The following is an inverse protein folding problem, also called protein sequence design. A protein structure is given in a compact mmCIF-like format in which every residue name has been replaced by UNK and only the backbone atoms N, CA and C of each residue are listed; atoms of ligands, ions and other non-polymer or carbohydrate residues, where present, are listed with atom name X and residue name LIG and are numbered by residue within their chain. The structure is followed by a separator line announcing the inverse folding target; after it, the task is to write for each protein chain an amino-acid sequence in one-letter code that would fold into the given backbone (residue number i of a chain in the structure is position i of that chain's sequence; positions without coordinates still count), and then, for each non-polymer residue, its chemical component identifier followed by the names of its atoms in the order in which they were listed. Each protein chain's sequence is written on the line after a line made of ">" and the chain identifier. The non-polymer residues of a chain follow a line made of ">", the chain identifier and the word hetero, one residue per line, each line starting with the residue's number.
data_IF_031881576203
#
_entry.id   IF_031881576203
#
_cell.length_a   1.000
_cell.length_b   1.000
_cell.length_c   1.000
_cell.angle_alpha   90.00
_cell.angle_beta   90.00
_cell.angle_gamma   90.00
#
_symmetry.space_group_name_H-M   'P 1'
#
loop_
_entity.id
_entity.type
_entity.pdbx_description
1 polymer ?
#
# COMPACT_ATOMS: atom_id res chain seq x y z
N UNK A 1 -32.96 -5.55 -2.59
CA UNK A 1 -32.96 -6.41 -3.78
C UNK A 1 -32.42 -5.66 -4.93
N UNK A 2 -31.02 -5.85 -5.14
CA UNK A 2 -31.23 -5.62 -6.65
C UNK A 2 -30.01 -7.06 -6.89
N UNK A 3 -31.12 -7.35 -8.06
CA UNK A 3 -30.26 -8.78 -8.48
C UNK A 3 -29.37 -8.09 -10.07
N UNK A 4 -28.11 -7.57 -9.92
CA UNK A 4 -27.40 -7.61 -11.01
C UNK A 4 -27.52 -8.66 -11.90
N UNK A 5 -28.21 -9.04 -12.81
CA UNK A 5 -28.26 -10.02 -13.84
C UNK A 5 -27.26 -9.30 -14.63
N UNK A 6 -26.07 -10.54 -14.26
CA UNK A 6 -25.02 -10.68 -15.48
C UNK A 6 -23.49 -9.83 -15.11
N UNK A 7 -23.14 -9.60 -13.95
CA UNK A 7 -22.17 -8.78 -13.82
C UNK A 7 -20.92 -9.52 -14.44
N UNK A 8 -20.42 -9.28 -15.61
CA UNK A 8 -19.26 -9.41 -15.90
C UNK A 8 -17.70 -9.67 -15.05
N UNK A 9 -17.75 -10.19 -14.58
CA UNK A 9 -16.67 -10.70 -13.50
C UNK A 9 -15.28 -10.69 -13.57
N UNK A 10 -15.45 -11.58 -14.99
CA UNK A 10 -13.97 -11.80 -16.03
C UNK A 10 -13.06 -10.81 -16.13
N UNK A 11 -12.01 -10.16 -15.42
CA UNK A 11 -11.11 -9.54 -16.40
C UNK A 11 -10.71 -10.49 -17.59
N UNK A 12 -10.70 -9.04 -18.25
CA UNK A 12 -10.07 -9.33 -19.62
C UNK A 12 -8.31 -9.46 -20.37
N UNK A 13 -8.18 -10.04 -21.28
CA UNK A 13 -6.75 -10.57 -21.07
C UNK A 13 -5.93 -9.42 -21.29
N UNK A 14 -5.72 -8.51 -21.96
CA UNK A 14 -5.17 -6.83 -21.52
C UNK A 14 -5.02 -6.66 -20.00
N UNK A 15 -5.67 -6.78 -19.33
CA UNK A 15 -5.77 -6.68 -17.70
C UNK A 15 -5.11 -7.92 -17.29
N UNK A 16 -5.25 -8.88 -17.54
CA UNK A 16 -4.26 -10.22 -17.36
C UNK A 16 -2.48 -9.83 -17.69
N UNK A 17 -2.51 -9.15 -18.64
CA UNK A 17 -1.23 -9.19 -19.05
C UNK A 17 -0.16 -8.08 -18.36
N UNK A 18 -0.94 -6.87 -17.88
CA UNK A 18 -1.01 -6.11 -17.47
C UNK A 18 -0.37 -6.44 -15.58
N UNK A 19 -1.43 -6.69 -15.48
CA UNK A 19 -1.94 -8.03 -13.76
C UNK A 19 -0.19 -8.39 -14.28
N UNK A 20 0.38 -9.17 -15.07
CA UNK A 20 1.53 -10.22 -14.84
C UNK A 20 2.61 -9.23 -14.81
N UNK A 21 2.62 -8.09 -15.85
CA UNK A 21 3.87 -6.93 -15.62
C UNK A 21 3.41 -6.39 -14.46
N UNK A 22 2.81 -6.21 -13.85
CA UNK A 22 3.06 -5.45 -12.12
C UNK A 22 3.66 -6.53 -10.98
N UNK A 23 2.99 -7.29 -11.64
CA UNK A 23 3.47 -8.86 -10.49
C UNK A 23 4.72 -9.08 -10.62
N UNK A 24 5.53 -9.10 -11.92
CA UNK A 24 7.08 -9.10 -12.32
C UNK A 24 7.60 -8.03 -11.33
N UNK A 25 7.14 -6.82 -11.55
CA UNK A 25 7.80 -5.27 -10.55
C UNK A 25 7.49 -5.07 -9.27
N UNK A 26 6.59 -6.10 -8.88
CA UNK A 26 5.61 -5.36 -7.28
C UNK A 26 6.54 -5.58 -6.60
N UNK A 27 7.58 -6.53 -6.17
CA UNK A 27 9.20 -5.85 -4.93
C UNK A 27 9.80 -5.02 -5.21
N UNK A 28 10.08 -4.53 -6.20
CA UNK A 28 10.94 -3.02 -6.91
C UNK A 28 9.63 -1.96 -6.23
N UNK A 29 8.01 -2.22 -5.91
CA UNK A 29 7.21 -1.06 -6.27
C UNK A 29 6.90 -0.96 -4.36
N UNK A 30 7.64 -2.44 -3.78
CA UNK A 30 6.97 -2.35 -2.30
C UNK A 30 8.39 -1.75 -2.08
N UNK A 31 9.70 -2.07 -1.99
CA UNK A 31 10.86 -1.50 -2.06
C UNK A 31 10.84 0.22 -2.35
N UNK A 32 9.93 0.66 -3.13
CA UNK A 32 10.66 2.07 -3.11
C UNK A 32 9.54 2.48 -2.34
N UNK A 33 8.38 2.22 -1.94
CA UNK A 33 7.33 2.67 -1.00
C UNK A 33 8.09 2.16 0.83
N UNK A 34 8.87 1.49 0.81
CA UNK A 34 9.23 1.18 1.92
C UNK A 34 10.53 2.04 2.36
N UNK A 35 10.96 2.83 1.28
CA UNK A 35 12.24 3.47 1.14
C UNK A 35 11.48 4.81 1.85
N UNK A 36 10.16 5.04 0.93
CA UNK A 36 9.87 6.31 1.04
C UNK A 36 8.79 6.18 3.05
N UNK A 37 8.79 5.47 3.35
CA UNK A 37 8.23 5.25 4.55
C UNK A 37 9.30 5.89 5.32
N UNK A 38 10.43 5.29 5.37
CA UNK A 38 11.50 5.21 6.39
C UNK A 38 11.77 6.70 5.94
N UNK A 39 12.30 7.41 5.00
CA UNK A 39 12.09 8.51 5.11
C UNK A 39 11.04 9.59 5.96
N UNK A 40 10.19 9.05 5.99
CA UNK A 40 8.83 9.97 6.49
C UNK A 40 8.95 10.25 7.75
N UNK A 41 9.43 8.26 8.51
CA UNK A 41 9.82 8.17 9.62
C UNK A 41 11.00 9.14 10.53
N UNK A 42 11.77 9.24 9.48
CA UNK A 42 13.24 10.14 10.05
C UNK A 42 13.02 11.14 10.18
N UNK A 43 12.35 12.29 8.82
CA UNK A 43 11.95 13.40 8.96
C UNK A 43 11.11 13.90 10.06
N UNK A 44 9.98 13.20 10.24
CA UNK A 44 8.89 13.65 11.17
C UNK A 44 8.42 12.88 12.57
N UNK A 45 9.75 12.10 12.76
CA UNK A 45 9.90 11.47 14.09
C UNK A 45 10.07 12.52 15.50
N UNK A 46 9.97 13.76 14.89
CA UNK A 46 9.87 14.45 16.00
C UNK A 46 8.99 15.81 15.98
N UNK A 47 8.24 15.29 15.28
CA UNK A 47 7.08 16.06 15.42
C UNK A 47 5.92 16.09 16.45
N UNK A 48 6.02 16.93 17.21
CA UNK A 48 4.91 16.53 18.75
C UNK A 48 3.42 16.52 18.41
N UNK A 49 2.55 15.64 19.24
CA UNK A 49 1.66 15.21 18.47
C UNK A 49 1.49 14.17 17.61
N UNK A 50 2.05 14.02 16.65
CA UNK A 50 1.89 13.08 15.67
C UNK A 50 2.79 11.34 16.07
N UNK A 51 1.83 11.45 16.22
CA UNK A 51 2.34 9.12 16.23
C UNK A 51 2.42 8.18 15.25
N UNK A 52 3.65 7.56 15.09
CA UNK A 52 3.67 6.28 13.90
C UNK A 52 2.63 5.69 14.40
N UNK A 53 1.86 4.78 13.81
CA UNK A 53 1.20 3.16 13.72
C UNK A 53 2.52 2.38 13.31
N UNK A 54 3.03 1.97 14.79
CA UNK A 54 3.97 0.39 14.46
C UNK A 54 3.52 -0.82 14.36
N UNK A 55 3.65 -0.99 12.95
CA UNK A 55 2.93 -3.00 12.16
C UNK A 55 4.30 -3.64 13.33
N UNK A 56 3.57 -4.33 14.17
CA UNK A 56 4.31 -5.11 14.71
C UNK A 56 4.91 -6.25 13.70
N UNK A 57 5.08 -6.00 12.49
CA UNK A 57 5.69 -6.94 11.48
C UNK A 57 6.18 -6.20 10.39
N UNK A 58 7.27 -5.41 10.54
CA UNK A 58 7.79 -4.72 9.53
C UNK A 58 8.61 -6.34 8.38
N UNK A 59 8.36 -7.28 8.31
CA UNK A 59 9.08 -8.73 7.56
C UNK A 59 7.70 -8.60 6.63
N UNK A 60 6.67 -7.91 6.69
CA UNK A 60 5.21 -8.82 5.39
C UNK A 60 4.51 -6.94 5.60
N UNK A 61 5.11 -5.88 5.46
CA UNK A 61 4.22 -4.80 4.76
C UNK A 61 4.46 -4.39 3.49
N UNK A 62 3.30 -4.50 3.09
CA UNK A 62 3.20 -4.09 1.53
C UNK A 62 3.17 -2.39 1.44
N UNK A 63 3.39 -1.32 2.75
CA UNK A 63 3.68 -0.32 2.47
C UNK A 63 2.89 0.93 2.04
N UNK A 64 1.47 0.35 1.99
CA UNK A 64 0.64 0.81 1.40
C UNK A 64 -0.17 2.23 1.54
N UNK A 65 -0.09 2.18 2.57
CA UNK A 65 -0.62 3.63 3.54
C UNK A 65 0.77 3.79 4.39
N UNK A 66 0.90 5.32 4.77
CA UNK A 66 1.49 5.71 5.62
C UNK A 66 0.79 6.10 6.95
N UNK A 67 0.59 5.47 7.79
CA UNK A 67 -1.27 5.61 8.34
C UNK A 67 -0.40 6.53 9.91
N UNK A 68 -0.50 7.76 10.20
CA UNK A 68 -0.28 8.68 11.15
C UNK A 68 -1.33 8.85 12.31
N UNK A 69 -1.20 8.73 13.31
CA UNK A 69 -2.33 9.79 14.31
C UNK A 69 -2.04 10.60 15.09
N UNK A 70 -2.58 11.99 14.53
CA UNK A 70 -2.63 13.29 14.95
C UNK A 70 -3.18 13.46 16.41
N UNK A 71 -2.64 14.01 17.45
CA UNK A 71 -2.67 14.37 18.86
C UNK A 71 -3.04 15.60 19.05
N UNK A 72 -3.99 16.20 19.86
CA UNK A 72 -4.00 17.28 19.90
C UNK A 72 -3.13 18.16 20.96
#
# INVERSE_FOLDING_TARGET
>A
MVVVVGVNDKMNELAAIMGMCNLKRHCIAIEGSCRVCERYRDNSGNIPGIIFLNSESAESANYTYFSVIVKK
#
